data_IF_536001174922
#
_entry.id   IF_536001174922
#
_cell.length_a   1.000
_cell.length_b   1.000
_cell.length_c   1.000
_cell.angle_alpha   90.00
_cell.angle_beta   90.00
_cell.angle_gamma   90.00
#
_symmetry.space_group_name_H-M   'P 1'
#
loop_
_entity.id
_entity.type
_entity.pdbx_description
1 polymer ?
#
# COMPACT_ATOMS: atom_id res chain seq x y z
N UNK A 1 7.20 -14.14 -1.19
CA UNK A 1 7.41 -12.99 -1.83
C UNK A 1 9.26 -13.22 -1.45
N UNK A 2 10.01 -13.00 -2.15
CA UNK A 2 11.37 -13.21 -1.52
C UNK A 2 11.80 -11.61 -1.55
N UNK A 3 12.19 -11.96 -0.14
CA UNK A 3 12.68 -10.64 0.76
C UNK A 3 14.38 -10.49 0.41
N UNK A 4 15.18 -9.36 -0.68
CA UNK A 4 16.34 -9.55 -1.05
C UNK A 4 16.94 -8.94 0.42
N UNK A 5 16.80 -8.63 1.09
CA UNK A 5 17.44 -8.11 1.84
C UNK A 5 17.91 -9.22 2.88
N UNK A 6 17.09 -10.20 3.55
CA UNK A 6 16.84 -11.22 4.27
C UNK A 6 16.99 -12.69 3.72
N UNK A 7 17.03 -12.68 2.51
CA UNK A 7 17.71 -13.98 1.98
C UNK A 7 16.54 -15.14 2.07
N UNK A 8 15.49 -14.88 3.08
CA UNK A 8 14.62 -16.12 3.42
C UNK A 8 13.37 -15.43 2.59
N UNK A 9 12.64 -16.65 1.95
CA UNK A 9 11.38 -16.76 1.52
C UNK A 9 10.78 -16.62 2.95
N UNK A 10 9.47 -15.69 2.38
CA UNK A 10 8.39 -14.91 3.30
C UNK A 10 7.17 -15.38 2.51
N UNK A 11 6.60 -15.96 3.22
CA UNK A 11 4.92 -16.71 2.88
C UNK A 11 3.67 -15.66 3.64
N UNK A 12 2.68 -14.91 2.27
CA UNK A 12 2.45 -14.02 2.27
C UNK A 12 0.81 -14.99 1.62
N UNK A 13 -0.34 -15.39 2.77
CA UNK A 13 -1.15 -15.74 2.52
C UNK A 13 -1.84 -14.79 1.82
N UNK A 14 -2.59 -15.88 0.69
CA UNK A 14 -3.90 -14.92 -0.11
C UNK A 14 -5.28 -15.19 0.24
N UNK A 15 -5.26 -14.09 1.25
CA UNK A 15 -6.81 -13.88 1.89
C UNK A 15 -8.26 -14.07 1.07
N UNK A 16 -7.73 -13.78 0.08
CA UNK A 16 -9.26 -13.25 -0.58
C UNK A 16 -8.44 -13.68 -2.48
N UNK A 17 -9.32 -14.38 -2.89
CA UNK A 17 -9.52 -14.75 -4.75
C UNK A 17 -9.85 -13.33 -5.48
N UNK A 18 -9.94 -12.24 -5.36
CA UNK A 18 -9.82 -10.87 -6.22
C UNK A 18 -8.65 -10.55 -6.72
N UNK A 19 -9.13 -10.31 -8.21
CA UNK A 19 -7.81 -10.30 -9.00
C UNK A 19 -7.34 -8.63 -9.75
N UNK A 20 -7.91 -7.77 -8.45
CA UNK A 20 -8.22 -6.56 -8.77
C UNK A 20 -7.17 -5.66 -7.50
N UNK A 21 -5.98 -6.25 -7.07
CA UNK A 21 -5.15 -5.90 -6.15
C UNK A 21 -4.16 -5.39 -6.40
N UNK A 22 -3.88 -3.79 -5.78
CA UNK A 22 -3.07 -2.78 -6.03
C UNK A 22 -1.63 -3.39 -5.03
N UNK A 23 -0.15 -3.33 -5.13
CA UNK A 23 0.43 -3.51 -4.20
C UNK A 23 1.63 -2.03 -3.64
N UNK A 24 1.77 -1.78 -3.29
CA UNK A 24 2.91 -0.85 -2.87
C UNK A 24 3.64 -1.21 -1.83
N UNK A 25 5.02 -1.23 -2.55
CA UNK A 25 6.25 -1.61 -1.32
C UNK A 25 6.99 -0.37 -0.78
N UNK A 26 6.92 -0.40 0.65
CA UNK A 26 7.28 0.70 1.59
C UNK A 26 8.37 0.29 2.74
N UNK A 27 8.56 1.44 3.74
CA UNK A 27 9.58 1.50 4.90
C UNK A 27 9.30 2.13 5.84
N UNK A 28 9.30 1.02 6.81
CA UNK A 28 8.65 1.81 8.42
C UNK A 28 10.23 2.66 8.71
N UNK A 29 10.36 3.39 8.88
CA UNK A 29 11.60 3.85 9.68
C UNK A 29 12.12 3.86 11.10
N UNK A 30 10.65 3.65 11.64
CA UNK A 30 10.34 3.23 12.96
C UNK A 30 10.86 1.89 13.82
N UNK A 31 10.46 1.25 12.63
CA UNK A 31 11.22 -0.11 12.80
C UNK A 31 12.01 -1.38 12.14
N UNK A 32 12.94 -0.18 10.83
CA UNK A 32 13.72 -0.74 10.23
C UNK A 32 13.50 -1.85 9.29
N UNK A 33 12.02 -2.06 8.71
CA UNK A 33 11.55 -2.48 8.52
C UNK A 33 10.99 -2.14 6.97
N UNK A 34 10.51 -3.17 5.99
CA UNK A 34 10.02 -2.93 4.90
C UNK A 34 8.71 -3.41 5.36
N UNK A 35 7.35 -2.94 4.56
CA UNK A 35 6.35 -2.97 4.44
C UNK A 35 5.25 -3.24 2.84
N UNK A 36 4.24 -3.72 2.96
CA UNK A 36 3.82 -4.32 1.60
C UNK A 36 2.52 -3.59 1.77
N UNK A 37 1.80 -2.40 1.22
CA UNK A 37 0.51 -2.26 1.32
C UNK A 37 -0.28 -3.29 -0.06
N UNK A 38 -1.49 -3.67 0.43
CA UNK A 38 -2.19 -4.25 -0.63
C UNK A 38 -3.17 -3.44 -0.66
N UNK A 39 -3.88 -2.59 -1.69
CA UNK A 39 -5.45 -2.19 -1.78
C UNK A 39 -6.40 -2.67 -2.66
N UNK A 40 -7.17 -2.31 -2.67
CA UNK A 40 -8.17 -2.62 -3.88
C UNK A 40 -9.33 -2.17 -3.81
N UNK A 41 -10.24 -1.26 -4.81
CA UNK A 41 -11.17 -0.49 -4.88
C UNK A 41 -10.90 1.07 -3.40
N UNK A 42 -11.71 1.49 -2.71
CA UNK A 42 -12.02 2.17 -1.69
C UNK A 42 -11.96 2.36 -0.42
N UNK A 43 -11.23 0.47 -0.20
CA UNK A 43 -12.23 -0.22 1.07
C UNK A 43 -11.40 -0.72 1.55
N UNK A 44 -10.66 -1.79 0.94
CA UNK A 44 -9.79 -2.55 1.51
C UNK A 44 -8.43 -2.20 1.11
N UNK A 45 -7.78 -2.11 2.91
CA UNK A 45 -6.42 -2.06 2.77
C UNK A 45 -5.74 -3.06 3.77
N UNK A 46 -4.65 -3.47 3.33
CA UNK A 46 -3.94 -4.57 4.39
C UNK A 46 -2.69 -4.31 4.18
N UNK A 47 -1.85 -4.42 5.46
CA UNK A 47 -0.30 -4.25 5.33
C UNK A 47 0.46 -5.82 5.97
N UNK A 48 1.55 -5.72 4.80
CA UNK A 48 2.46 -6.93 5.59
C UNK A 48 3.88 -6.32 6.33
N UNK A 49 4.34 -6.46 7.25
CA UNK A 49 5.29 -6.02 7.74
C UNK A 49 6.20 -7.39 7.43
N UNK A 50 7.10 -7.39 6.88
CA UNK A 50 8.31 -8.27 6.52
C UNK A 50 9.25 -7.98 7.19
N UNK A 51 9.32 -7.68 8.21
CA UNK A 51 10.22 -7.83 9.61
C UNK A 51 10.47 -9.68 9.24
N UNK A 52 12.38 -10.03 9.37
CA UNK A 52 12.68 -11.23 8.65
C UNK A 52 12.42 -12.01 10.20
N UNK A 53 11.81 -11.73 11.52
CA UNK A 53 11.85 -12.55 12.65
C UNK A 53 10.10 -13.46 13.00
N UNK A 54 9.30 -12.72 11.83
CA UNK A 54 8.34 -13.05 11.93
C UNK A 54 7.43 -14.08 10.55
N UNK A 55 7.36 -15.22 10.48
CA UNK A 55 6.65 -16.52 9.52
C UNK A 55 5.60 -17.34 10.44
N UNK A 56 4.22 -17.03 9.66
CA UNK A 56 4.41 -15.77 8.30
C UNK A 56 4.38 -14.89 8.63
N UNK A 57 4.28 -14.37 7.25
CA UNK A 57 4.47 -12.43 7.55
C UNK A 57 2.77 -12.16 8.50
N UNK A 58 3.22 -10.87 9.03
CA UNK A 58 2.32 -10.55 9.90
C UNK A 58 1.14 -9.55 9.03
N UNK A 59 0.11 -10.04 8.90
CA UNK A 59 -0.95 -9.53 8.26
C UNK A 59 -1.84 -8.20 8.83
N UNK A 60 -2.05 -7.37 8.83
CA UNK A 60 -3.64 -7.12 9.38
C UNK A 60 -4.05 -5.63 8.44
N UNK A 61 -5.54 -5.76 8.80
CA UNK A 61 -6.38 -5.09 7.69
C UNK A 61 -6.47 -3.44 8.47
N UNK A 62 -5.89 -2.23 7.54
CA UNK A 62 -6.20 -1.21 8.36
C UNK A 62 -7.01 -0.48 8.14
N UNK A 63 -7.76 0.10 8.99
CA UNK A 63 -9.09 0.96 9.23
C UNK A 63 -8.62 2.27 8.90
N UNK A 64 -8.72 2.31 7.50
CA UNK A 64 -8.61 3.92 6.92
C UNK A 64 -9.74 4.13 6.01
N UNK A 65 -10.76 5.55 6.33
CA UNK A 65 -10.95 5.85 5.30
C UNK A 65 -10.98 6.85 4.26
N UNK A 66 -10.52 6.05 2.79
CA UNK A 66 -9.60 7.42 2.01
C UNK A 66 -10.55 8.35 1.71
N UNK A 67 -10.21 9.50 2.10
CA UNK A 67 -11.27 10.28 1.09
C UNK A 67 -11.61 10.18 0.04
N UNK A 68 -12.57 10.56 -0.55
CA UNK A 68 -13.38 10.13 -1.97
C UNK A 68 -12.37 10.17 -3.37
N UNK A 69 -11.70 9.30 -3.17
CA UNK A 69 -10.53 8.83 -4.39
C UNK A 69 -10.68 7.95 -5.12
N UNK A 70 -10.74 7.79 -6.53
CA UNK A 70 -10.71 6.69 -7.32
C UNK A 70 -8.98 6.66 -7.85
N UNK A 71 -8.52 5.68 -7.84
CA UNK A 71 -6.85 5.03 -8.04
C UNK A 71 -6.70 4.62 -9.22
N UNK A 72 -6.59 5.77 -10.41
CA UNK A 72 -6.41 5.22 -11.69
C UNK A 72 -4.85 4.64 -12.40
N UNK A 73 -3.99 4.50 -11.38
CA UNK A 73 -3.20 3.54 -11.87
C UNK A 73 -2.45 2.38 -11.24
N UNK A 74 -2.60 1.38 -12.18
CA UNK A 74 -2.43 0.08 -11.76
C UNK A 74 -0.43 -0.07 -11.02
N UNK A 75 0.13 1.34 -11.27
CA UNK A 75 1.65 1.33 -10.51
C UNK A 75 1.58 2.15 -9.64
N UNK A 76 2.23 1.77 -8.88
CA UNK A 76 2.48 2.80 -7.53
C UNK A 76 4.67 3.07 -7.44
N UNK A 77 4.73 4.12 -7.46
CA UNK A 77 6.22 4.97 -6.85
C UNK A 77 6.43 4.47 -5.38
N UNK A 78 7.82 3.90 -5.31
CA UNK A 78 7.93 4.29 -3.68
C UNK A 78 9.41 5.35 -3.79
N UNK A 79 9.19 6.73 -3.06
CA UNK A 79 10.52 7.47 -2.55
C UNK A 79 9.78 7.76 -1.23
N UNK A 80 11.75 7.73 -0.52
CA UNK A 80 11.88 8.05 0.79
C UNK A 80 11.27 6.92 1.67
N UNK A 81 10.89 5.93 1.20
CA UNK A 81 10.20 4.74 2.32
C UNK A 81 8.49 4.93 2.39
N UNK A 82 8.17 5.87 1.35
CA UNK A 82 6.70 5.98 1.37
C UNK A 82 5.94 5.74 -0.16
N UNK A 83 5.06 5.18 -0.73
CA UNK A 83 4.81 4.83 -1.94
C UNK A 83 3.48 5.99 -2.25
N UNK A 84 3.60 6.39 -3.49
CA UNK A 84 3.06 7.50 -4.37
C UNK A 84 2.13 7.26 -5.49
N UNK A 85 0.81 7.22 -5.56
CA UNK A 85 0.83 7.45 -6.91
C UNK A 85 -0.82 7.78 -6.99
N UNK A 86 -1.12 8.14 -8.75
CA UNK A 86 -2.11 9.08 -9.28
C UNK A 86 -3.59 8.76 -8.69
N UNK A 87 -4.34 9.51 -8.06
CA UNK A 87 -5.36 9.61 -7.84
C UNK A 87 -6.45 11.02 -8.46
N UNK A 88 -7.90 10.30 -8.54
CA UNK A 88 -8.58 11.76 -8.91
C UNK A 88 -9.55 11.74 -7.78
N UNK A 89 -10.32 13.14 -7.52
CA UNK A 89 -11.35 12.94 -6.60
C UNK A 89 -12.81 12.47 -7.25
N UNK A 90 -13.36 11.83 -6.73
CA UNK A 90 -14.75 11.09 -7.58
C UNK A 90 -15.84 12.65 -7.64
N UNK A 91 -15.69 13.52 -7.17
CA UNK A 91 -16.42 14.49 -6.96
C UNK A 91 -16.87 15.63 -7.99
N UNK A 92 -15.47 15.38 -8.49
CA UNK A 92 -14.98 15.82 -10.39
C UNK A 92 -14.64 14.85 -11.00
N UNK A 93 -15.37 13.91 -11.30
CA UNK A 93 -15.01 12.85 -12.13
C UNK A 93 -15.40 13.24 -13.91
N UNK A 94 -15.72 14.47 -14.12
CA UNK A 94 -16.23 15.18 -15.37
C UNK A 94 -15.24 15.75 -15.69
N UNK A 95 -14.23 16.33 -14.78
CA UNK A 95 -12.82 16.77 -15.19
C UNK A 95 -11.78 16.13 -14.39
N UNK A 96 -11.29 15.27 -15.51
CA UNK A 96 -9.96 14.51 -15.87
C UNK A 96 -8.83 15.05 -15.71
N UNK A 97 -8.82 16.47 -15.54
CA UNK A 97 -7.65 16.90 -15.30
C UNK A 97 -7.38 17.57 -13.65
N UNK A 98 -8.19 17.03 -12.93
CA UNK A 98 -7.81 17.10 -11.96
C UNK A 98 -7.22 15.85 -11.24
N UNK A 99 -5.76 15.61 -11.46
CA UNK A 99 -5.20 14.28 -11.24
C UNK A 99 -4.22 14.79 -10.29
N UNK A 100 -4.27 14.39 -8.87
CA UNK A 100 -3.08 14.53 -7.78
C UNK A 100 -2.37 13.24 -7.50
N UNK A 101 -1.06 13.86 -6.82
CA UNK A 101 -0.79 12.26 -6.14
C UNK A 101 -0.90 12.33 -4.81
N UNK A 102 -1.21 10.89 -4.24
CA UNK A 102 -1.41 10.33 -2.87
C UNK A 102 -0.07 9.89 -2.50
N UNK A 103 -0.16 10.03 -0.97
CA UNK A 103 1.38 9.46 -0.35
C UNK A 103 0.22 8.80 0.53
N UNK A 104 1.05 7.10 0.96
CA UNK A 104 1.04 6.69 1.70
C UNK A 104 2.04 6.36 2.86
N UNK A 105 2.39 7.16 3.87
CA UNK A 105 3.25 6.79 5.23
C UNK A 105 3.17 5.17 5.52
N UNK A 106 4.39 4.67 5.40
CA UNK A 106 4.83 3.38 5.84
C UNK A 106 4.93 3.07 7.75
N UNK A 107 5.10 4.92 7.89
CA UNK A 107 5.62 4.97 9.05
C UNK A 107 4.60 4.65 9.82
N UNK A 108 3.66 6.00 9.51
CA UNK A 108 2.51 6.19 10.25
C UNK A 108 1.61 5.33 9.36
N UNK A 109 1.54 4.90 8.62
CA UNK A 109 0.46 3.65 8.27
C UNK A 109 -0.57 4.95 7.77
N UNK A 110 -0.71 5.59 7.35
CA UNK A 110 -1.92 6.35 6.92
C UNK A 110 -1.70 7.56 5.78
N UNK A 111 -2.79 8.20 5.01
CA UNK A 111 -2.62 8.61 3.93
C UNK A 111 -2.21 10.11 3.87
N UNK A 112 -1.37 11.31 3.66
CA UNK A 112 -0.99 12.49 4.06
C UNK A 112 -0.90 13.08 2.73
N UNK A 113 -0.94 14.52 3.15
CA UNK A 113 0.07 15.43 2.40
C UNK A 113 0.81 15.35 1.70
#
# INVERSE_FOLDING_TARGET
>A
VWSPYCGKPLWIEPTHRRHNYLYALGYDKSKDSHKILRFGGSVDFTIYDLNSDSVPVSERVLDITPDRMEYNDHSSVTLNGNAYWHATNVEDSDNLDQNFLVCFDFTRETFGP
#
